data_IF_806225575659
#
_entry.id   IF_806225575659
#
_cell.length_a   1.000
_cell.length_b   1.000
_cell.length_c   1.000
_cell.angle_alpha   90.00
_cell.angle_beta   90.00
_cell.angle_gamma   90.00
#
_symmetry.space_group_name_H-M   'P 1'
#
loop_
_entity.id
_entity.type
_entity.pdbx_description
1 polymer ?
#
# COMPACT_ATOMS: atom_id res chain seq x y z
N UNK A 1 -3.75 8.19 15.53
CA UNK A 1 -4.26 7.54 15.31
C UNK A 1 -3.95 6.04 16.00
N UNK A 2 -5.64 5.91 16.17
CA UNK A 2 -5.70 4.38 16.58
C UNK A 2 -5.32 3.12 15.68
N UNK A 3 -4.70 2.36 16.17
CA UNK A 3 -4.71 1.04 15.38
C UNK A 3 -5.37 -0.48 15.68
N UNK A 4 -7.13 -0.85 15.07
CA UNK A 4 -6.92 -2.23 15.10
C UNK A 4 -6.15 -3.11 14.68
N UNK A 5 -5.77 -3.88 15.71
CA UNK A 5 -4.55 -4.66 15.81
C UNK A 5 -5.95 -6.34 14.77
N UNK A 6 -6.58 -6.08 14.84
CA UNK A 6 -7.66 -7.35 14.44
C UNK A 6 -7.37 -7.67 13.28
N UNK A 7 -7.27 -6.43 12.34
CA UNK A 7 -6.98 -6.89 10.99
C UNK A 7 -5.94 -6.76 10.45
N UNK A 8 -5.05 -8.12 10.26
CA UNK A 8 -3.66 -8.28 9.58
C UNK A 8 -3.75 -9.49 8.38
N UNK A 9 -2.92 -9.03 7.79
CA UNK A 9 -2.19 -9.38 6.37
C UNK A 9 -1.65 -11.21 7.64
N UNK A 10 -1.96 -12.02 7.09
CA UNK A 10 -0.69 -13.04 7.19
C UNK A 10 0.06 -13.76 5.72
N UNK A 11 1.14 -13.36 6.10
CA UNK A 11 2.11 -14.09 5.03
C UNK A 11 2.57 -15.12 5.53
N UNK A 12 2.44 -16.73 4.80
CA UNK A 12 3.43 -17.76 5.36
C UNK A 12 3.69 -18.50 4.44
N UNK A 13 5.07 -19.03 4.27
CA UNK A 13 5.53 -19.69 3.27
C UNK A 13 6.83 -20.49 4.01
N UNK A 14 6.64 -21.77 3.94
CA UNK A 14 7.64 -22.99 4.51
C UNK A 14 7.47 -22.62 5.96
N UNK A 15 9.08 -22.32 6.68
CA UNK A 15 9.18 -22.28 7.78
C UNK A 15 8.86 -20.89 8.59
N UNK A 16 8.24 -20.01 7.19
CA UNK A 16 8.40 -18.50 8.09
C UNK A 16 7.29 -18.05 7.68
N UNK A 17 6.32 -17.43 8.88
CA UNK A 17 5.03 -16.95 8.97
C UNK A 17 5.45 -15.28 9.59
N UNK A 18 4.37 -14.22 8.58
CA UNK A 18 4.58 -12.72 9.39
C UNK A 18 2.86 -12.71 9.14
N UNK A 19 3.08 -12.03 9.86
CA UNK A 19 1.51 -11.11 10.38
C UNK A 19 2.23 -9.36 10.39
N UNK A 20 1.04 -9.10 9.87
CA UNK A 20 1.12 -6.96 9.01
C UNK A 20 0.24 -6.49 9.86
N UNK A 21 -0.08 -6.01 10.77
CA UNK A 21 -1.19 -4.69 11.25
C UNK A 21 -1.90 -4.32 10.04
N UNK A 22 -3.09 -4.61 9.12
CA UNK A 22 -3.51 -3.64 8.01
C UNK A 22 -3.15 -1.74 8.34
N UNK A 23 -3.09 -1.53 9.44
CA UNK A 23 -3.15 -0.01 10.20
C UNK A 23 -1.50 0.44 10.00
N UNK A 24 -0.37 -0.62 9.85
CA UNK A 24 0.79 -0.15 9.48
C UNK A 24 1.40 -0.76 8.38
N UNK A 25 0.51 -0.90 7.66
CA UNK A 25 1.44 -1.45 6.13
C UNK A 25 0.97 -0.04 5.12
N UNK A 26 2.26 0.24 4.72
CA UNK A 26 2.26 1.30 4.06
C UNK A 26 2.42 0.97 2.77
N UNK A 27 3.21 0.42 2.30
CA UNK A 27 3.09 0.07 0.82
C UNK A 27 4.16 -1.64 0.24
N UNK A 28 3.86 -1.80 -0.43
CA UNK A 28 4.89 -3.19 -0.53
C UNK A 28 5.16 -2.45 -2.26
N UNK A 29 6.67 -3.17 -2.40
CA UNK A 29 7.13 -2.95 -3.58
C UNK A 29 8.21 -4.43 -4.34
N UNK A 30 8.13 -4.40 -5.56
CA UNK A 30 8.62 -5.65 -6.30
C UNK A 30 10.56 -5.44 -5.62
N UNK A 31 10.69 -6.87 -5.32
CA UNK A 31 12.04 -6.49 -5.29
C UNK A 31 12.54 -7.76 -6.54
N UNK A 32 12.96 -7.83 -7.78
CA UNK A 32 13.22 -9.42 -7.86
C UNK A 32 12.39 -9.85 -8.43
N UNK A 33 12.24 -11.58 -7.11
CA UNK A 33 11.47 -12.23 -6.79
C UNK A 33 10.91 -12.58 -5.75
N UNK A 34 11.25 -11.34 -4.70
CA UNK A 34 10.73 -11.11 -3.92
C UNK A 34 9.74 -9.63 -3.44
N UNK A 35 8.94 -9.35 -2.29
CA UNK A 35 8.68 -8.38 -2.35
C UNK A 35 8.90 -7.32 -1.08
N UNK A 36 8.88 -6.91 -0.76
CA UNK A 36 9.46 -5.36 0.51
C UNK A 36 8.11 -5.33 0.64
N UNK A 37 7.94 -5.39 1.79
CA UNK A 37 7.08 -4.58 3.03
C UNK A 37 7.02 -3.92 4.08
N UNK A 38 6.87 -2.54 3.62
CA UNK A 38 7.16 -1.31 4.24
C UNK A 38 6.44 -0.78 4.83
N UNK A 39 6.63 -0.82 6.67
CA UNK A 39 5.40 -0.25 7.50
C UNK A 39 5.74 0.59 7.75
N UNK A 40 4.96 1.30 8.76
CA UNK A 40 4.92 2.86 9.85
C UNK A 40 6.34 3.80 10.00
N UNK A 41 6.68 2.55 10.61
CA UNK A 41 7.83 3.15 11.34
C UNK A 41 8.99 2.78 10.28
N UNK A 42 8.89 2.60 9.23
CA UNK A 42 9.82 2.46 8.34
C UNK A 42 10.84 0.94 7.87
N UNK A 43 10.27 0.56 8.56
CA UNK A 43 11.04 -1.51 8.78
C UNK A 43 10.51 -1.72 7.10
N UNK A 44 11.22 -2.25 6.71
CA UNK A 44 11.54 -3.03 5.36
C UNK A 44 11.37 -4.08 5.86
N UNK A 45 10.17 -5.55 5.20
CA UNK A 45 10.48 -6.91 5.86
C UNK A 45 10.40 -7.68 4.05
N UNK A 46 11.38 -8.29 4.04
CA UNK A 46 11.81 -9.17 2.47
C UNK A 46 10.77 -10.07 2.60
N UNK A 47 9.93 -10.73 1.85
CA UNK A 47 8.98 -11.95 1.53
C UNK A 47 9.78 -12.49 0.23
N UNK A 48 9.13 -13.93 0.41
CA UNK A 48 9.63 -14.58 -0.79
C UNK A 48 8.13 -14.67 -1.96
N UNK A 49 7.98 -13.80 -1.91
CA UNK A 49 6.21 -13.74 -2.82
C UNK A 49 6.16 -13.03 -3.87
N UNK A 50 6.28 -13.03 -5.02
CA UNK A 50 6.11 -11.67 -5.99
C UNK A 50 4.80 -11.29 -5.36
N UNK A 51 4.28 -9.42 -5.97
CA UNK A 51 3.46 -8.88 -5.70
C UNK A 51 2.32 -8.97 -5.97
N UNK A 52 2.25 -10.10 -7.23
CA UNK A 52 1.24 -10.86 -7.76
C UNK A 52 -0.11 -11.54 -6.60
N UNK A 53 1.37 -12.19 -6.26
CA UNK A 53 1.20 -13.21 -5.45
C UNK A 53 0.64 -12.69 -3.87
N UNK A 54 0.75 -11.64 -3.78
CA UNK A 54 0.44 -10.80 -2.01
C UNK A 54 -0.74 -9.87 -2.31
N UNK A 55 -0.83 -9.83 -3.80
CA UNK A 55 -2.28 -8.91 -4.15
C UNK A 55 -3.44 -9.96 -3.76
N UNK A 56 -3.61 -11.29 -4.63
CA UNK A 56 -4.04 -12.33 -4.06
C UNK A 56 -4.35 -12.68 -2.96
N UNK A 57 -3.15 -12.74 -2.08
CA UNK A 57 -3.40 -12.88 -0.44
C UNK A 57 -4.26 -11.68 0.23
N UNK A 58 -4.01 -10.77 -0.26
CA UNK A 58 -4.85 -9.52 0.41
C UNK A 58 -6.26 -9.44 -0.05
N UNK A 59 -6.77 -10.16 -1.32
CA UNK A 59 -7.78 -9.67 -1.57
C UNK A 59 -8.46 -11.01 -1.25
N UNK A 60 -7.95 -12.19 -0.43
CA UNK A 60 -8.53 -13.42 -0.42
C UNK A 60 -8.74 -13.46 1.49
N UNK A 61 -7.79 -13.20 2.20
CA UNK A 61 -7.51 -12.52 3.63
C UNK A 61 -8.93 -11.04 3.94
N UNK A 62 -8.99 -10.23 3.25
CA UNK A 62 -9.17 -9.11 3.71
C UNK A 62 -10.47 -8.92 3.04
N UNK A 63 -11.29 -9.61 2.18
CA UNK A 63 -12.24 -9.06 1.35
C UNK A 63 -12.48 -7.27 1.25
N UNK A 64 -13.48 -7.34 1.62
CA UNK A 64 -13.93 -5.42 1.64
C UNK A 64 -12.73 -5.07 2.23
N UNK A 65 -12.07 -5.00 3.08
CA UNK A 65 -11.08 -4.10 3.32
C UNK A 65 -9.77 -4.41 2.23
N UNK A 66 -9.84 -5.09 1.33
CA UNK A 66 -9.28 -4.83 0.52
C UNK A 66 -9.14 -4.00 -0.59
N UNK A 67 -9.73 -3.53 -0.16
CA UNK A 67 -10.21 -2.04 -0.89
C UNK A 67 -9.20 -0.95 -1.27
N UNK A 68 -8.98 -0.90 0.08
CA UNK A 68 -7.83 0.02 0.38
C UNK A 68 -6.59 0.35 -0.07
N UNK A 69 -6.47 -1.26 -0.57
CA UNK A 69 -5.17 -1.69 -1.55
C UNK A 69 -5.24 -1.50 -2.82
N UNK A 70 -4.04 -0.62 -3.50
CA UNK A 70 -3.60 -0.55 -4.76
C UNK A 70 -3.00 -0.72 -5.72
N UNK A 71 -3.12 -1.48 -6.65
CA UNK A 71 -1.71 -1.82 -7.22
C UNK A 71 -1.26 -0.98 -8.48
N UNK A 72 -0.45 -0.45 -8.31
CA UNK A 72 -0.25 1.04 -9.69
C UNK A 72 1.16 0.52 -9.63
N UNK A 73 1.11 -0.42 -11.27
CA UNK A 73 1.66 -0.68 -12.20
C UNK A 73 2.08 -1.65 -11.54
N UNK A 74 3.60 -2.55 -11.96
CA UNK A 74 3.67 -3.97 -12.03
C UNK A 74 4.43 -3.80 -10.79
N UNK A 75 5.18 -2.94 -9.91
CA UNK A 75 6.47 -2.85 -9.09
C UNK A 75 5.76 -2.27 -7.79
N UNK A 76 4.25 -2.20 -7.39
CA UNK A 76 4.12 -1.15 -6.33
C UNK A 76 2.24 -1.66 -5.73
N UNK A 77 2.13 -2.27 -4.74
CA UNK A 77 1.01 -2.15 -4.23
C UNK A 77 0.98 -1.11 -3.05
N UNK A 78 0.00 0.15 -2.65
CA UNK A 78 0.01 1.32 -1.91
C UNK A 78 -0.96 0.99 -0.92
N UNK A 79 -1.07 1.29 0.54
CA UNK A 79 -2.36 1.74 1.39
C UNK A 79 -2.98 3.03 1.22
N UNK A 80 -4.17 3.08 0.08
CA UNK A 80 -4.50 4.77 0.60
C UNK A 80 -4.67 5.46 1.17
N UNK A 81 -4.98 5.16 2.41
CA UNK A 81 -4.84 5.85 3.67
C UNK A 81 -3.88 6.28 3.90
N UNK A 82 -2.93 6.14 3.21
CA UNK A 82 -1.31 6.66 3.46
C UNK A 82 -1.17 7.54 2.52
N UNK A 83 -1.99 7.90 1.42
CA UNK A 83 -1.88 8.87 0.19
C UNK A 83 -1.73 10.02 0.97
N UNK A 84 -0.46 11.10 0.73
CA UNK A 84 -0.55 12.61 1.28
C UNK A 84 -0.29 13.17 0.30
N UNK A 85 0.43 12.86 -0.61
CA UNK A 85 0.92 13.84 -1.52
C UNK A 85 0.77 13.70 -3.21
N UNK A 86 0.30 13.81 -4.06
CA UNK A 86 0.36 13.53 -5.98
C UNK A 86 1.06 14.29 -6.27
N UNK A 87 2.14 14.72 -7.19
CA UNK A 87 2.55 14.80 -8.47
C UNK A 87 2.62 14.61 -9.64
N UNK A 88 2.00 15.12 -10.03
CA UNK A 88 1.28 13.92 -11.48
C UNK A 88 2.70 14.51 -12.91
N UNK A 89 2.98 16.28 -12.35
CA UNK A 89 4.22 16.48 -13.58
C UNK A 89 5.58 16.14 -12.63
N UNK A 90 5.79 16.03 -11.44
CA UNK A 90 7.14 15.14 -11.07
C UNK A 90 7.32 14.29 -10.95
N UNK A 91 5.80 13.51 -11.35
CA UNK A 91 5.88 11.66 -11.16
C UNK A 91 6.31 11.44 -9.58
N UNK A 92 5.44 11.99 -8.45
CA UNK A 92 5.71 12.05 -7.65
C UNK A 92 4.86 11.49 -6.54
N UNK A 93 5.05 10.42 -5.98
CA UNK A 93 3.49 10.32 -4.62
C UNK A 93 4.70 10.25 -3.34
N UNK A 94 3.69 10.74 -2.72
CA UNK A 94 4.49 11.02 -1.18
C UNK A 94 2.88 9.94 -0.23
N UNK A 95 3.73 8.88 0.21
CA UNK A 95 3.29 8.16 1.60
C UNK A 95 3.34 9.13 2.86
N UNK A 96 2.60 8.92 4.11
CA UNK A 96 2.68 9.03 4.87
C UNK A 96 1.50 9.30 5.94
N UNK A 97 1.36 9.33 7.44
CA UNK A 97 0.71 9.40 8.48
C UNK A 97 0.82 11.01 8.97
N UNK A 98 1.17 12.13 8.14
CA UNK A 98 1.27 13.18 8.81
C UNK A 98 1.87 13.41 9.44
N UNK A 99 2.75 12.77 10.32
CA UNK A 99 3.39 12.78 11.41
C UNK A 99 4.20 12.29 11.56
N UNK A 100 4.42 11.12 11.87
CA UNK A 100 6.09 10.02 12.19
C UNK A 100 6.43 9.65 10.58
N UNK A 101 5.70 9.45 9.38
CA UNK A 101 6.44 8.73 8.32
C UNK A 101 6.41 9.52 7.16
N UNK A 102 7.09 9.14 6.08
CA UNK A 102 7.12 9.88 4.87
C UNK A 102 7.83 9.14 3.96
N UNK A 103 7.25 8.79 3.17
CA UNK A 103 7.96 7.89 1.71
C UNK A 103 7.60 8.86 0.15
N UNK A 104 8.62 9.09 0.03
CA UNK A 104 8.81 9.84 -1.58
C UNK A 104 8.77 8.68 -2.52
N UNK A 105 7.92 8.24 -3.36
CA UNK A 105 7.84 6.96 -4.17
C UNK A 105 7.65 7.70 -5.99
N UNK A 106 8.29 7.18 -6.94
CA UNK A 106 8.12 7.72 -8.37
C UNK A 106 6.56 6.72 -9.23
N UNK A 107 5.49 7.13 -10.14
CA UNK A 107 5.15 6.85 -10.62
C UNK A 107 4.89 7.35 -11.92
N UNK A 108 4.24 6.50 -13.04
CA UNK A 108 4.10 7.28 -14.07
C UNK A 108 3.15 8.21 -13.82
N UNK A 109 3.03 8.72 -15.05
CA UNK A 109 2.16 10.39 -15.21
C UNK A 109 0.98 9.51 -15.20
N UNK A 110 0.65 8.55 -16.18
CA UNK A 110 -1.02 8.02 -16.36
C UNK A 110 -1.38 7.46 -15.09
N UNK A 111 -0.41 6.63 -14.49
CA UNK A 111 -0.91 5.97 -12.89
C UNK A 111 -1.18 7.05 -12.09
N UNK A 112 -0.45 7.60 -12.12
CA UNK A 112 -0.69 9.34 -10.87
C UNK A 112 -2.47 9.97 -11.42
N UNK A 113 -1.93 10.43 -12.73
CA UNK A 113 -3.37 10.35 -13.06
C UNK A 113 -4.77 10.24 -12.95
N UNK A 114 -4.66 9.10 -12.88
CA UNK A 114 -5.90 7.85 -12.70
C UNK A 114 -6.14 8.16 -10.92
N UNK A 115 -5.04 7.73 -10.22
CA UNK A 115 -5.25 7.44 -8.81
C UNK A 115 -5.66 9.55 -8.24
N UNK A 116 -5.06 10.28 -8.84
CA UNK A 116 -5.34 12.12 -8.45
C UNK A 116 -7.22 11.49 -8.98
N UNK A 117 -7.35 10.97 -9.89
CA UNK A 117 -8.79 11.58 -10.15
C UNK A 117 -9.54 10.45 -9.32
N UNK A 118 -9.29 9.40 -8.74
CA UNK A 118 -10.21 8.53 -8.49
C UNK A 118 -10.40 8.91 -6.91
N UNK A 119 -9.36 9.63 -6.22
CA UNK A 119 -9.26 10.48 -4.79
C UNK A 119 -10.29 11.19 -4.74
N UNK A 120 -10.35 12.05 -5.59
CA UNK A 120 -10.89 13.48 -5.75
C UNK A 120 -12.44 12.90 -5.92
N UNK A 121 -12.95 11.77 -6.53
CA UNK A 121 -14.20 11.73 -6.59
C UNK A 121 -14.57 10.78 -5.97
N UNK A 122 -13.41 10.09 -5.40
CA UNK A 122 -14.16 9.71 -3.61
C UNK A 122 -14.36 10.58 -2.38
N UNK A 123 -13.35 11.72 -2.69
CA UNK A 123 -13.51 12.63 -1.37
C UNK A 123 -15.01 13.44 -2.12
N UNK A 124 -15.49 13.78 -2.77
CA UNK A 124 -16.55 14.16 -3.26
C UNK A 124 -17.64 13.60 -3.37
N UNK A 125 -17.91 12.35 -3.41
CA UNK A 125 -19.01 11.50 -2.89
C UNK A 125 -19.62 11.98 -1.59
N UNK A 126 -17.97 11.32 -0.56
CA UNK A 126 -18.37 12.00 0.77
C UNK A 126 -19.00 12.66 1.07
N UNK A 127 -18.50 14.14 0.22
CA UNK A 127 -19.05 15.46 0.86
C UNK A 127 -20.72 15.56 0.80
N UNK A 128 -21.23 15.06 0.62
CA UNK A 128 -22.68 15.05 0.13
C UNK A 128 -23.82 14.60 1.46
#
# INVERSE_FOLDING_TARGET
MYCKMKEVLLISKGAELIRVPLCNLVFIQASANYSEIVTVNGKKTLVSFQLGQIEDLIEEQLGESSGDFLRLGRGLIINSSYIFHIDVTRQKLVLSDGDRCWFELSASKEVLGKLKTWIEAEHNSEKK
#
